data_IF_888426004302
#
_entry.id   IF_888426004302
#
_cell.length_a   1.000
_cell.length_b   1.000
_cell.length_c   1.000
_cell.angle_alpha   90.00
_cell.angle_beta   90.00
_cell.angle_gamma   90.00
#
_symmetry.space_group_name_H-M   'P 1'
#
loop_
_entity.id
_entity.type
_entity.pdbx_description
1 polymer ?
#
# COMPACT_ATOMS: atom_id res chain seq x y z
N UNK A 1 -33.04 -5.55 5.04
CA UNK A 1 -32.01 -5.65 4.12
C UNK A 1 -31.82 -7.34 3.19
N UNK A 2 -32.62 -7.80 3.59
CA UNK A 2 -33.47 -9.27 2.79
C UNK A 2 -34.12 -8.94 2.21
N UNK A 3 -34.58 -7.71 1.51
CA UNK A 3 -35.27 -8.04 0.25
C UNK A 3 -34.76 -7.46 -1.19
N UNK A 4 -33.71 -6.90 -1.27
CA UNK A 4 -33.14 -7.01 -2.22
C UNK A 4 -32.35 -8.06 -3.13
N UNK A 5 -31.52 -9.28 -2.33
CA UNK A 5 -31.48 -10.22 -2.95
C UNK A 5 -32.23 -11.17 -3.32
N UNK A 6 -33.70 -11.51 -3.12
CA UNK A 6 -34.96 -11.72 -3.36
C UNK A 6 -35.41 -11.57 -4.98
N UNK A 7 -35.33 -10.02 -5.12
CA UNK A 7 -35.30 -9.65 -6.65
C UNK A 7 -35.16 -9.71 -7.55
N UNK A 8 -33.79 -10.08 -7.56
CA UNK A 8 -32.35 -10.06 -8.72
C UNK A 8 -32.79 -12.00 -9.16
N UNK A 9 -32.94 -12.84 -7.74
CA UNK A 9 -32.86 -14.00 -8.51
C UNK A 9 -34.60 -14.05 -8.77
N UNK A 10 -34.97 -13.34 -8.93
CA UNK A 10 -36.74 -13.76 -9.69
C UNK A 10 -36.61 -13.01 -11.15
N UNK A 11 -35.72 -11.48 -11.26
CA UNK A 11 -35.69 -11.21 -12.47
C UNK A 11 -34.71 -12.01 -13.19
N UNK A 12 -33.43 -12.95 -13.19
CA UNK A 12 -33.11 -13.51 -13.43
C UNK A 12 -33.86 -14.59 -14.36
N UNK A 13 -34.85 -15.06 -14.48
CA UNK A 13 -35.80 -15.91 -15.12
C UNK A 13 -36.56 -15.24 -16.11
N UNK A 14 -36.67 -13.99 -15.33
CA UNK A 14 -37.49 -13.20 -16.92
C UNK A 14 -37.33 -12.09 -17.37
N UNK A 15 -37.28 -11.62 -18.00
CA UNK A 15 -36.73 -10.17 -18.80
C UNK A 15 -36.87 -9.00 -18.40
N UNK A 16 -36.80 -8.75 -17.17
CA UNK A 16 -36.51 -7.44 -16.45
C UNK A 16 -35.25 -7.38 -16.23
N UNK A 17 -35.33 -5.52 -16.82
CA UNK A 17 -34.12 -4.98 -16.64
C UNK A 17 -33.28 -4.77 -15.49
N UNK A 18 -32.09 -5.19 -15.28
CA UNK A 18 -31.11 -4.64 -14.24
C UNK A 18 -30.19 -3.79 -14.05
N UNK A 19 -30.57 -2.77 -13.18
CA UNK A 19 -29.96 -1.54 -13.19
C UNK A 19 -28.21 -2.05 -12.54
N UNK A 20 -27.07 -1.46 -13.02
CA UNK A 20 -25.90 -1.51 -12.93
C UNK A 20 -25.83 -1.11 -11.03
N UNK A 21 -26.61 -0.21 -10.95
CA UNK A 21 -27.03 0.18 -9.25
C UNK A 21 -26.65 -0.95 -8.25
N UNK A 22 -28.17 -1.52 -9.03
CA UNK A 22 -28.98 -2.78 -8.34
C UNK A 22 -27.56 -3.61 -8.05
N UNK A 23 -27.11 -4.23 -9.38
CA UNK A 23 -25.91 -5.25 -9.49
C UNK A 23 -24.46 -5.48 -8.86
N UNK A 24 -24.51 -4.03 -8.24
CA UNK A 24 -23.15 -3.39 -7.62
C UNK A 24 -23.12 -3.61 -6.09
N UNK A 25 -24.85 -3.62 -5.68
CA UNK A 25 -24.80 -3.97 -4.42
C UNK A 25 -25.20 -5.01 -4.28
N UNK A 26 -25.56 -5.79 -5.08
CA UNK A 26 -25.65 -7.37 -4.88
C UNK A 26 -24.10 -7.60 -4.90
N UNK A 27 -23.88 -7.65 -5.93
CA UNK A 27 -22.18 -8.15 -6.44
C UNK A 27 -20.99 -8.02 -5.14
N UNK A 28 -21.15 -6.48 -4.65
CA UNK A 28 -20.50 -6.48 -3.75
C UNK A 28 -20.93 -7.34 -1.98
N UNK A 29 -22.00 -7.55 -2.22
CA UNK A 29 -22.50 -8.49 -0.87
C UNK A 29 -22.22 -10.01 -0.86
N UNK A 30 -22.28 -10.22 -2.18
CA UNK A 30 -22.27 -11.57 -2.59
C UNK A 30 -21.22 -12.25 -3.02
N UNK A 31 -20.34 -11.41 -3.76
CA UNK A 31 -19.17 -12.34 -4.30
C UNK A 31 -18.18 -11.46 -3.86
N UNK A 32 -17.72 -10.17 -3.85
CA UNK A 32 -16.80 -9.51 -2.81
C UNK A 32 -16.26 -9.61 -1.69
N UNK A 33 -17.89 -9.07 -0.20
CA UNK A 33 -17.48 -9.56 1.29
C UNK A 33 -17.02 -10.78 1.63
N UNK A 34 -17.18 -12.12 0.85
CA UNK A 34 -16.70 -13.01 1.41
C UNK A 34 -15.29 -13.99 0.70
N UNK A 35 -15.19 -12.99 0.01
CA UNK A 35 -13.86 -13.39 -1.45
C UNK A 35 -12.61 -12.00 -0.72
N UNK A 36 -12.56 -10.85 -0.52
CA UNK A 36 -11.61 -10.25 -0.19
C UNK A 36 -11.07 -9.85 1.61
N UNK A 37 -10.44 -9.13 1.71
CA UNK A 37 -10.27 -8.85 2.68
C UNK A 37 -10.67 -7.48 3.12
N UNK A 38 -11.62 -7.28 4.33
CA UNK A 38 -11.86 -6.02 4.72
C UNK A 38 -11.66 -4.48 3.93
N UNK A 39 -10.27 -4.04 3.92
CA UNK A 39 -9.73 -3.25 3.68
C UNK A 39 -9.85 -3.13 2.23
N UNK A 40 -10.22 -4.23 1.43
CA UNK A 40 -10.14 -4.42 0.31
C UNK A 40 -11.35 -4.40 -0.47
N UNK A 41 -12.74 -4.90 0.41
CA UNK A 41 -13.74 -4.49 0.76
C UNK A 41 -14.77 -3.34 0.42
N UNK A 42 -13.89 -1.79 1.78
CA UNK A 42 -14.32 -0.69 1.88
C UNK A 42 -13.77 -0.12 1.06
N UNK A 43 -12.68 -0.35 0.30
CA UNK A 43 -12.02 0.54 -1.23
C UNK A 43 -13.23 0.42 -2.51
N UNK A 44 -13.53 -1.10 -3.12
CA UNK A 44 -14.15 -1.03 -3.80
C UNK A 44 -16.02 -0.92 -3.23
N UNK A 45 -16.49 -1.08 -1.94
CA UNK A 45 -17.15 0.17 -1.54
C UNK A 45 -17.60 1.52 -1.66
N UNK A 46 -16.04 2.12 -1.79
CA UNK A 46 -15.38 3.53 -1.70
C UNK A 46 -15.94 3.95 -3.20
N UNK A 47 -15.53 3.42 -4.08
CA UNK A 47 -15.25 2.93 -5.95
C UNK A 47 -17.09 3.65 -5.82
N UNK A 48 -17.63 1.72 -5.93
CA UNK A 48 -18.62 1.94 -5.90
C UNK A 48 -20.27 3.13 -5.89
N UNK A 49 -19.91 3.45 -4.46
CA UNK A 49 -20.88 4.37 -4.09
C UNK A 49 -20.27 5.77 -4.66
N UNK A 50 -19.15 5.95 -4.67
CA UNK A 50 -18.76 7.74 -5.18
C UNK A 50 -18.63 7.63 -6.23
N UNK A 51 -18.44 6.35 -7.35
CA UNK A 51 -18.12 6.69 -8.72
C UNK A 51 -19.53 5.80 -9.41
N UNK A 52 -19.09 4.68 -9.49
CA UNK A 52 -19.79 3.76 -10.48
C UNK A 52 -21.64 4.31 -10.41
N UNK A 53 -22.15 3.94 -8.98
CA UNK A 53 -23.21 4.37 -8.89
C UNK A 53 -24.15 5.96 -9.66
N UNK A 54 -22.94 6.63 -8.99
CA UNK A 54 -23.25 8.07 -9.55
C UNK A 54 -23.71 8.30 -11.13
N UNK A 55 -22.22 7.67 -11.39
CA UNK A 55 -22.70 7.62 -13.29
C UNK A 55 -22.86 7.04 -14.10
N UNK A 56 -22.57 5.80 -14.13
CA UNK A 56 -23.49 4.24 -14.68
C UNK A 56 -24.47 3.35 -13.95
N UNK A 57 -25.00 4.10 -12.56
CA UNK A 57 -25.48 3.51 -11.68
C UNK A 57 -27.28 3.32 -12.37
N UNK A 58 -27.63 4.03 -13.55
CA UNK A 58 -29.03 4.21 -14.08
C UNK A 58 -28.90 3.32 -15.33
N UNK A 59 -27.81 3.02 -15.75
CA UNK A 59 -27.53 2.27 -17.14
C UNK A 59 -28.46 0.52 -16.44
N UNK A 60 -28.77 0.00 -17.63
CA UNK A 60 -28.71 -1.27 -17.79
C UNK A 60 -27.59 -2.26 -17.75
N UNK A 61 -27.50 -3.09 -16.99
CA UNK A 61 -26.32 -3.73 -17.27
C UNK A 61 -25.99 -4.18 -18.79
N UNK A 62 -26.97 -4.61 -19.44
CA UNK A 62 -26.61 -5.06 -20.85
C UNK A 62 -26.40 -3.73 -21.94
N UNK A 63 -27.16 -2.79 -21.34
CA UNK A 63 -26.61 -1.15 -21.96
C UNK A 63 -25.69 -0.75 -22.06
N UNK A 64 -24.52 -1.70 -21.03
CA UNK A 64 -23.00 -0.51 -20.87
C UNK A 64 -22.40 -0.82 -21.54
N UNK A 65 -22.43 -0.65 -22.97
CA UNK A 65 -21.57 -0.87 -23.69
C UNK A 65 -20.24 -0.03 -23.44
N UNK A 66 -19.41 -0.59 -24.53
CA UNK A 66 -18.03 -0.50 -24.53
C UNK A 66 -17.60 1.39 -24.87
N UNK A 67 -18.16 1.95 -25.51
CA UNK A 67 -18.26 3.31 -25.89
C UNK A 67 -18.94 4.46 -24.59
N UNK A 68 -19.94 3.84 -23.94
CA UNK A 68 -20.00 4.42 -22.41
C UNK A 68 -18.83 3.91 -21.29
N UNK A 69 -18.40 3.03 -21.05
CA UNK A 69 -17.55 2.77 -20.04
C UNK A 69 -16.24 3.76 -20.67
N UNK A 70 -15.80 3.93 -21.79
CA UNK A 70 -14.61 4.14 -22.34
C UNK A 70 -14.90 6.19 -22.20
N UNK A 71 -15.83 6.64 -22.46
CA UNK A 71 -16.05 7.68 -22.03
C UNK A 71 -15.91 8.25 -20.73
N UNK A 72 -16.48 7.38 -19.76
CA UNK A 72 -16.71 7.25 -18.37
C UNK A 72 -15.24 7.03 -18.14
N UNK A 73 -13.78 6.56 -18.45
CA UNK A 73 -12.64 6.52 -18.59
C UNK A 73 -12.19 7.66 -18.50
N UNK A 74 -12.35 8.38 -19.91
CA UNK A 74 -11.66 9.90 -20.17
C UNK A 74 -12.68 10.75 -19.22
N UNK A 75 -13.71 10.94 -18.86
CA UNK A 75 -14.37 12.00 -17.94
C UNK A 75 -13.67 11.64 -16.84
N UNK A 76 -13.10 10.70 -15.84
CA UNK A 76 -12.31 10.31 -14.93
C UNK A 76 -11.02 11.10 -14.84
N UNK A 77 -10.08 10.37 -15.93
CA UNK A 77 -9.13 11.48 -16.47
C UNK A 77 -8.72 12.81 -16.56
N UNK A 78 -10.08 13.27 -16.70
CA UNK A 78 -10.06 14.95 -16.61
C UNK A 78 -10.56 15.50 -15.83
N UNK A 79 -11.28 14.92 -15.16
CA UNK A 79 -12.22 15.84 -13.68
C UNK A 79 -12.62 15.10 -12.90
N UNK A 80 -11.97 13.32 -12.79
CA UNK A 80 -12.16 12.57 -11.62
C UNK A 80 -11.75 13.03 -10.27
N UNK A 81 -11.26 13.96 -10.35
CA UNK A 81 -10.79 14.19 -8.64
C UNK A 81 -11.65 15.10 -7.89
N UNK A 82 -12.69 14.47 -7.26
CA UNK A 82 -14.43 14.98 -6.35
C UNK A 82 -13.67 16.30 -5.77
N UNK A 83 -12.73 16.35 -4.95
CA UNK A 83 -12.19 17.60 -4.12
C UNK A 83 -10.72 18.38 -4.52
N UNK A 84 -10.78 17.94 -5.85
CA UNK A 84 -9.86 19.63 -6.99
C UNK A 84 -10.67 19.77 -7.95
N UNK A 85 -11.42 18.82 -8.63
CA UNK A 85 -12.08 18.89 -9.68
C UNK A 85 -10.77 18.63 -11.13
N UNK A 86 -9.69 18.22 -10.86
CA UNK A 86 -8.90 17.90 -11.46
C UNK A 86 -9.22 16.25 -11.74
N UNK A 87 -7.77 16.02 -13.31
CA UNK A 87 -8.30 14.36 -13.55
C UNK A 87 -7.30 13.43 -11.98
N UNK A 88 -8.14 12.18 -12.22
CA UNK A 88 -7.21 11.25 -11.45
C UNK A 88 -6.24 10.78 -12.76
N UNK A 89 -5.25 10.26 -11.50
CA UNK A 89 -4.24 9.85 -12.12
C UNK A 89 -4.24 8.09 -12.63
N UNK A 90 -3.56 7.64 -13.67
CA UNK A 90 -3.44 6.47 -14.25
C UNK A 90 -3.89 5.23 -13.41
N UNK A 91 -3.14 5.49 -12.38
CA UNK A 91 -3.41 4.44 -11.31
C UNK A 91 -4.74 4.77 -10.50
N UNK A 92 -5.59 5.12 -10.29
CA UNK A 92 -6.32 5.81 -9.88
C UNK A 92 -7.69 5.05 -10.79
N UNK A 93 -7.34 5.99 -11.76
CA UNK A 93 -8.74 5.11 -13.23
C UNK A 93 -8.01 3.78 -13.05
N UNK A 94 -7.20 3.37 -13.21
CA UNK A 94 -6.73 1.35 -13.76
C UNK A 94 -7.82 0.69 -12.14
N UNK A 95 -7.58 1.64 -11.32
CA UNK A 95 -8.37 0.84 -10.29
C UNK A 95 -10.05 0.74 -10.05
N UNK A 96 -10.15 1.85 -10.84
CA UNK A 96 -11.75 1.80 -10.97
C UNK A 96 -12.04 1.46 -12.59
N UNK A 97 -11.23 1.51 -13.04
CA UNK A 97 -11.65 0.49 -14.13
C UNK A 97 -11.80 -1.25 -13.79
N UNK A 98 -10.52 -1.83 -12.97
CA UNK A 98 -10.32 -2.84 -12.69
C UNK A 98 -11.72 -3.26 -11.66
N UNK A 99 -12.35 -2.46 -11.07
CA UNK A 99 -13.75 -2.67 -10.13
C UNK A 99 -14.66 -2.98 -11.18
N UNK A 100 -15.25 -2.28 -12.28
CA UNK A 100 -15.67 -2.56 -13.23
C UNK A 100 -15.71 -3.86 -14.13
N UNK A 101 -14.30 -3.93 -14.54
CA UNK A 101 -14.25 -5.42 -14.80
C UNK A 101 -14.69 -6.50 -14.08
N UNK A 102 -14.27 -6.86 -12.89
CA UNK A 102 -14.65 -7.58 -11.47
C UNK A 102 -15.89 -7.84 -11.77
N UNK A 103 -17.04 -6.55 -11.95
CA UNK A 103 -18.61 -6.87 -11.27
C UNK A 103 -19.18 -7.51 -13.11
N UNK A 104 -18.42 -6.69 -13.88
CA UNK A 104 -19.04 -7.40 -15.58
C UNK A 104 -18.38 -8.63 -15.58
N UNK A 105 -17.45 -8.66 -15.27
CA UNK A 105 -17.09 -10.50 -15.32
C UNK A 105 -17.86 -11.22 -14.82
N UNK A 106 -18.09 -11.02 -13.93
CA UNK A 106 -19.51 -12.31 -12.87
C UNK A 106 -20.64 -11.95 -13.82
N UNK A 107 -21.22 -10.79 -13.98
CA UNK A 107 -22.73 -10.25 -14.80
C UNK A 107 -22.67 -11.31 -15.57
N UNK A 108 -21.34 -10.90 -16.82
CA UNK A 108 -21.12 -11.87 -17.89
C UNK A 108 -21.33 -13.43 -17.42
N UNK A 109 -20.88 -14.12 -16.42
CA UNK A 109 -20.62 -15.55 -16.39
C UNK A 109 -21.81 -15.87 -15.78
N UNK A 110 -23.06 -15.11 -15.07
CA UNK A 110 -23.84 -15.49 -14.59
C UNK A 110 -25.32 -15.06 -15.56
N UNK A 111 -24.94 -15.04 -16.79
CA UNK A 111 -25.80 -14.15 -17.83
C UNK A 111 -26.42 -13.30 -17.73
N UNK A 112 -25.80 -11.96 -16.99
CA UNK A 112 -26.71 -10.79 -16.89
C UNK A 112 -26.45 -9.98 -18.00
N UNK A 113 -25.82 -10.36 -19.13
CA UNK A 113 -25.01 -9.55 -20.13
C UNK A 113 -24.46 -10.99 -20.91
N UNK A 114 -25.11 -10.40 -22.39
CA UNK A 114 -24.21 -11.66 -23.41
C UNK A 114 -22.89 -10.88 -24.06
N UNK A 115 -22.63 -9.90 -23.40
CA UNK A 115 -20.84 -9.47 -24.26
C UNK A 115 -20.25 -9.12 -22.94
N UNK A 116 -19.05 -9.86 -22.85
CA UNK A 116 -18.21 -9.57 -22.31
C UNK A 116 -17.08 -7.84 -23.09
N UNK A 117 -17.50 -7.00 -22.16
CA UNK A 117 -17.32 -5.44 -23.29
C UNK A 117 -15.79 -5.21 -22.06
N UNK A 118 -14.95 -5.37 -21.63
CA UNK A 118 -14.28 -5.10 -21.10
C UNK A 118 -13.11 -5.32 -21.75
N UNK A 119 -12.71 -6.40 -22.84
CA UNK A 119 -11.38 -6.25 -23.84
C UNK A 119 -11.13 -5.20 -24.81
N UNK A 120 -12.36 -4.59 -24.78
CA UNK A 120 -12.44 -3.46 -25.99
C UNK A 120 -11.58 -2.30 -25.47
N UNK A 121 -11.78 -2.04 -24.39
CA UNK A 121 -11.24 -0.92 -23.39
C UNK A 121 -9.98 -0.52 -23.42
N UNK A 122 -9.72 0.69 -24.24
CA UNK A 122 -8.32 1.21 -23.51
C UNK A 122 -7.97 1.87 -22.20
N UNK A 123 -7.00 1.46 -21.83
CA UNK A 123 -6.51 1.39 -20.39
C UNK A 123 -5.45 2.38 -20.47
N UNK A 124 -5.41 3.57 -19.67
CA UNK A 124 -4.27 4.64 -19.78
C UNK A 124 -3.44 4.01 -19.28
N UNK A 125 -2.22 4.37 -20.00
CA UNK A 125 -0.22 3.93 -19.61
C UNK A 125 -0.34 4.62 -18.34
N UNK A 126 0.35 3.40 -17.58
CA UNK A 126 0.80 3.85 -16.18
C UNK A 126 2.39 4.28 -16.57
N UNK A 127 2.66 6.00 -16.03
CA UNK A 127 3.83 6.27 -15.95
C UNK A 127 4.69 6.13 -14.85
N UNK A 128 5.57 5.48 -15.03
CA UNK A 128 6.58 4.71 -13.91
C UNK A 128 7.17 5.86 -13.30
N UNK A 129 6.85 6.35 -11.81
CA UNK A 129 7.04 7.78 -11.02
C UNK A 129 8.78 7.13 -10.53
N UNK A 130 9.43 7.72 -10.85
CA UNK A 130 11.16 7.84 -10.57
C UNK A 130 11.14 7.54 -8.59
N UNK A 131 11.29 6.57 -8.32
CA UNK A 131 11.67 6.22 -6.97
C UNK A 131 12.75 7.50 -6.39
N UNK A 132 12.16 8.45 -5.28
CA UNK A 132 12.47 9.50 -4.67
C UNK A 132 12.94 8.71 -3.65
N UNK A 133 14.33 8.75 -3.15
CA UNK A 133 15.31 8.57 -2.04
C UNK A 133 15.96 9.66 -1.01
N UNK A 134 16.47 9.20 -0.51
CA UNK A 134 17.14 10.51 0.67
C UNK A 134 18.44 10.32 0.09
N UNK A 135 18.41 11.27 0.08
CA UNK A 135 20.48 11.62 -0.49
C UNK A 135 21.28 11.30 0.99
N UNK A 136 22.28 11.18 0.95
CA UNK A 136 23.19 10.38 2.07
C UNK A 136 23.47 11.67 3.59
N UNK A 137 23.35 13.31 2.71
CA UNK A 137 23.40 14.13 3.59
C UNK A 137 21.65 14.24 4.08
N UNK A 138 20.88 14.18 3.51
CA UNK A 138 19.35 14.81 4.15
C UNK A 138 18.98 13.50 4.96
N UNK A 139 19.43 12.46 4.74
CA UNK A 139 19.57 11.15 5.71
C UNK A 139 20.14 11.24 6.89
N UNK A 140 21.38 11.80 7.25
CA UNK A 140 22.17 12.11 8.31
C UNK A 140 21.59 12.85 9.26
N UNK A 141 20.88 14.39 8.40
CA UNK A 141 20.23 15.16 9.02
C UNK A 141 18.97 14.70 9.65
N UNK A 142 18.13 13.57 9.01
CA UNK A 142 17.11 13.08 9.80
C UNK A 142 17.60 12.01 10.94
N UNK A 143 18.13 11.87 10.83
CA UNK A 143 18.58 10.77 11.74
C UNK A 143 19.42 11.47 13.00
N UNK A 144 20.05 12.24 12.72
CA UNK A 144 20.53 13.39 13.74
C UNK A 144 19.14 13.97 14.73
N UNK A 145 18.45 14.98 13.81
CA UNK A 145 17.05 15.25 14.36
C UNK A 145 16.15 14.30 15.44
N UNK A 146 16.12 13.37 14.10
CA UNK A 146 15.68 12.03 15.56
C UNK A 146 16.62 11.76 16.85
N UNK A 147 17.38 11.15 16.31
CA UNK A 147 18.22 10.78 17.80
C UNK A 147 18.25 11.46 18.89
N UNK A 148 18.07 13.03 19.13
CA UNK A 148 17.92 14.12 19.54
C UNK A 148 16.57 14.19 19.82
N UNK A 149 15.70 13.42 19.39
CA UNK A 149 13.96 14.18 19.63
C UNK A 149 13.89 13.46 20.88
N UNK A 150 12.99 14.62 21.68
CA UNK A 150 12.32 14.07 23.14
C UNK A 150 11.48 13.10 23.02
N UNK A 151 10.50 12.91 22.23
CA UNK A 151 9.54 11.95 21.55
C UNK A 151 10.04 10.65 20.82
N UNK A 152 9.76 9.79 22.22
CA UNK A 152 10.35 8.60 21.31
C UNK A 152 9.88 7.87 20.64
N UNK A 153 8.54 7.94 19.88
CA UNK A 153 7.76 7.48 18.98
C UNK A 153 8.74 7.43 17.63
N UNK A 154 9.53 8.70 17.63
CA UNK A 154 10.78 9.23 16.22
C UNK A 154 11.25 8.25 15.94
N UNK A 155 11.90 7.50 16.78
CA UNK A 155 12.94 6.87 16.70
C UNK A 155 12.44 5.42 15.52
N UNK A 156 11.38 5.53 15.14
CA UNK A 156 11.15 4.26 13.94
C UNK A 156 11.33 5.03 12.95
N UNK A 157 11.38 6.03 12.49
CA UNK A 157 12.00 6.44 11.25
C UNK A 157 13.12 6.01 11.13
N UNK A 158 14.07 6.28 12.66
CA UNK A 158 15.81 5.49 11.86
C UNK A 158 15.57 4.05 11.79
N UNK A 159 14.72 3.32 12.80
CA UNK A 159 14.41 2.10 12.73
C UNK A 159 13.75 1.57 11.25
N UNK A 160 13.29 2.36 10.75
CA UNK A 160 13.12 2.22 9.31
C UNK A 160 13.95 2.34 8.01
N UNK A 161 14.96 3.21 8.46
CA UNK A 161 16.31 3.39 7.57
C UNK A 161 17.07 2.79 7.39
N UNK A 162 16.93 1.67 8.88
CA UNK A 162 18.12 0.61 8.68
C UNK A 162 17.46 -0.71 8.68
N UNK A 163 16.15 -1.03 8.67
CA UNK A 163 15.66 -2.42 8.53
C UNK A 163 14.75 -2.42 7.33
N UNK A 164 14.32 -1.17 6.87
CA UNK A 164 13.39 -1.54 5.65
C UNK A 164 11.88 -1.46 6.04
N UNK A 165 11.60 -1.83 7.35
CA UNK A 165 10.10 -2.00 7.54
C UNK A 165 9.03 -1.07 6.97
N UNK A 166 7.93 -1.80 6.58
CA UNK A 166 6.80 -1.13 6.13
C UNK A 166 6.14 -0.20 7.49
N UNK A 167 5.84 1.03 7.53
CA UNK A 167 4.99 2.01 8.49
C UNK A 167 4.03 0.70 9.01
N UNK A 168 3.36 -0.23 8.46
CA UNK A 168 2.21 -0.75 9.16
C UNK A 168 3.16 -2.24 9.69
N UNK A 169 4.04 -2.77 9.71
CA UNK A 169 5.01 -3.20 10.16
C UNK A 169 5.82 -2.72 11.73
N UNK A 170 6.30 -1.82 11.66
CA UNK A 170 6.69 -0.62 12.29
C UNK A 170 6.03 -0.42 13.65
N UNK A 171 4.79 0.04 13.32
CA UNK A 171 3.73 0.25 13.89
C UNK A 171 3.17 -0.77 14.83
N UNK A 172 3.30 -2.20 14.11
CA UNK A 172 2.40 -3.47 14.72
C UNK A 172 3.63 -4.46 15.39
N UNK A 173 5.04 -3.72 15.74
CA UNK A 173 6.29 -4.14 16.13
C UNK A 173 6.07 -3.99 17.99
N UNK A 174 6.09 -5.06 18.54
CA UNK A 174 6.29 -5.76 19.74
C UNK A 174 7.79 -5.88 20.50
N UNK A 175 7.85 -5.83 21.56
CA UNK A 175 9.09 -5.66 22.43
C UNK A 175 9.69 -7.44 22.06
N UNK A 176 8.34 -8.27 22.11
CA UNK A 176 8.62 -9.38 22.16
C UNK A 176 9.51 -9.87 20.51
N UNK A 177 8.93 -9.14 19.72
CA UNK A 177 9.27 -9.42 18.55
C UNK A 177 10.86 -8.95 18.64
N UNK A 178 11.54 -8.57 19.39
CA UNK A 178 13.43 -8.25 18.66
C UNK A 178 13.76 -8.70 19.86
N UNK A 179 14.60 -9.85 19.15
CA UNK A 179 15.79 -10.67 20.04
C UNK A 179 16.75 -9.86 20.15
N UNK A 180 16.93 -9.30 21.65
CA UNK A 180 18.40 -8.64 21.61
C UNK A 180 19.62 -9.56 22.43
N UNK A 181 19.31 -10.84 21.98
CA UNK A 181 20.72 -11.77 22.13
C UNK A 181 21.16 -12.23 20.17
N UNK A 182 20.50 -12.60 19.96
CA UNK A 182 20.59 -12.31 18.30
C UNK A 182 20.63 -11.55 17.42
N UNK A 183 19.95 -10.75 18.40
CA UNK A 183 20.23 -8.81 17.07
C UNK A 183 18.92 -9.32 15.80
N UNK A 184 18.32 -9.68 16.19
CA UNK A 184 17.22 -10.01 14.83
C UNK A 184 15.51 -9.19 15.25
N UNK A 185 14.74 -8.96 14.19
CA UNK A 185 13.76 -8.57 14.41
C UNK A 185 12.31 -9.72 13.45
N UNK A 186 11.26 -10.09 14.28
CA UNK A 186 10.54 -10.84 13.92
C UNK A 186 9.44 -10.29 13.10
N UNK A 187 9.28 -9.85 12.00
CA UNK A 187 7.81 -8.90 11.23
C UNK A 187 7.01 -10.40 10.56
N UNK A 188 5.93 -10.74 11.30
CA UNK A 188 5.05 -11.46 11.28
C UNK A 188 3.74 -10.74 11.34
N UNK A 189 3.54 -9.52 11.36
CA UNK A 189 2.03 -8.80 11.50
C UNK A 189 2.43 -7.30 10.96
N UNK A 190 1.15 -7.26 10.47
CA UNK A 190 0.95 -5.17 10.24
C UNK A 190 -0.04 -4.64 10.32
N UNK A 191 -0.18 -3.59 10.86
CA UNK A 191 -1.10 -2.57 11.08
C UNK A 191 -1.73 -1.87 10.17
N UNK A 192 -3.24 -1.21 10.01
CA UNK A 192 -3.44 -0.45 9.26
C UNK A 192 -5.11 0.01 10.11
N UNK A 193 -4.88 1.50 9.80
CA UNK A 193 -6.48 1.84 10.24
C UNK A 193 -7.61 1.92 9.58
N UNK A 194 -8.95 1.83 9.69
CA UNK A 194 -10.18 0.80 9.28
C UNK A 194 -11.48 1.70 10.32
N UNK A 195 -12.46 1.43 9.33
CA UNK A 195 -13.77 1.65 9.92
C UNK A 195 -14.02 -0.07 10.94
N UNK A 196 -14.69 0.06 11.96
CA UNK A 196 -14.97 -0.81 12.71
C UNK A 196 -16.64 -1.48 11.81
N UNK A 197 -17.43 -1.92 12.17
CA UNK A 197 -18.98 -2.27 11.78
C UNK A 197 -19.71 -0.97 12.35
N UNK A 198 -19.31 -0.77 13.28
CA UNK A 198 -20.21 0.94 13.78
C UNK A 198 -19.80 1.80 13.06
N UNK A 199 -18.42 1.92 12.26
CA UNK A 199 -18.34 3.24 11.38
C UNK A 199 -17.17 4.02 11.97
N UNK A 200 -16.83 3.44 13.25
CA UNK A 200 -15.94 4.14 13.85
C UNK A 200 -14.37 3.51 13.81
N UNK A 201 -13.39 4.34 13.52
CA UNK A 201 -11.92 4.75 13.38
C UNK A 201 -11.58 3.84 14.25
N UNK A 202 -10.68 2.78 13.79
CA UNK A 202 -9.51 2.21 14.99
C UNK A 202 -8.30 1.07 14.08
N UNK A 203 -7.78 0.97 14.92
CA UNK A 203 -6.84 0.14 14.05
C UNK A 203 -6.99 -1.04 14.39
N UNK A 204 -6.68 -1.90 12.95
CA UNK A 204 -6.87 -3.46 12.98
C UNK A 204 -4.60 -3.98 12.39
N UNK A 205 -4.84 -4.97 13.40
CA UNK A 205 -3.48 -6.28 13.44
C UNK A 205 -4.06 -7.13 12.49
N UNK A 206 -3.16 -7.45 11.60
CA UNK A 206 -3.61 -8.85 10.62
C UNK A 206 -2.59 -9.07 10.57
N UNK A 207 -2.40 -10.71 10.18
CA UNK A 207 -1.32 -11.81 9.77
C UNK A 207 -0.95 -11.17 8.06
N UNK A 208 0.33 -11.16 7.54
CA UNK A 208 0.18 -10.70 6.13
C UNK A 208 0.13 -11.76 4.90
N UNK A 209 -0.43 -10.85 3.95
CA UNK A 209 -1.05 -11.98 3.09
C UNK A 209 -0.55 -13.38 2.74
N UNK A 210 0.92 -13.05 2.75
CA UNK A 210 2.01 -14.09 2.17
C UNK A 210 3.36 -14.95 3.50
N UNK A 211 3.11 -16.23 3.06
CA UNK A 211 4.02 -16.85 3.78
C UNK A 211 5.64 -15.47 4.11
N UNK A 212 5.87 -14.92 2.71
CA UNK A 212 7.25 -14.74 2.25
C UNK A 212 6.96 -13.25 2.89
N UNK A 213 5.98 -12.76 3.67
CA UNK A 213 5.81 -11.75 4.59
C UNK A 213 6.40 -11.90 5.91
N UNK A 214 6.43 -13.21 6.55
CA UNK A 214 7.23 -13.77 7.71
C UNK A 214 8.66 -13.67 7.41
N UNK A 215 9.08 -12.91 8.30
CA UNK A 215 10.78 -12.94 7.80
C UNK A 215 11.80 -12.71 9.19
N UNK A 216 12.83 -12.41 9.29
CA UNK A 216 13.61 -12.31 10.14
C UNK A 216 14.38 -11.36 9.51
N UNK A 217 14.99 -9.89 10.44
CA UNK A 217 15.36 -8.96 9.83
C UNK A 217 16.53 -8.67 10.87
N UNK A 218 17.74 -8.78 10.65
CA UNK A 218 18.87 -8.38 11.31
C UNK A 218 19.12 -6.94 11.86
N UNK A 219 19.30 -6.56 12.91
CA UNK A 219 19.34 -5.77 13.55
C UNK A 219 20.97 -4.91 13.21
N UNK A 220 21.50 -4.06 12.59
CA UNK A 220 22.84 -3.10 12.82
C UNK A 220 23.34 -3.02 14.08
N UNK A 221 24.18 -3.59 14.77
CA UNK A 221 25.10 -3.52 16.36
C UNK A 221 24.62 -1.70 17.02
N UNK A 222 24.73 -1.34 16.09
CA UNK A 222 24.55 0.19 16.80
C UNK A 222 23.42 1.21 17.05
N UNK A 223 22.33 0.13 16.24
CA UNK A 223 20.93 0.35 16.78
C UNK A 223 20.60 -0.91 18.15
N UNK A 224 21.34 -1.03 18.55
CA UNK A 224 21.15 -2.02 19.64
C UNK A 224 20.91 -0.88 20.70
N UNK A 225 21.94 -0.80 21.18
CA UNK A 225 21.88 0.66 22.31
C UNK A 225 20.66 1.27 22.49
N UNK A 226 20.17 2.35 21.45
CA UNK A 226 19.41 2.68 20.95
C UNK A 226 18.23 2.22 21.59
N UNK A 227 17.60 1.04 21.11
CA UNK A 227 16.46 0.35 21.21
C UNK A 227 16.54 -0.57 22.55
N UNK A 228 17.73 -0.77 23.43
CA UNK A 228 17.83 -0.70 24.64
C UNK A 228 17.16 -0.19 25.53
N UNK A 229 17.93 1.43 25.44
CA UNK A 229 17.25 2.25 26.20
C UNK A 229 15.63 2.70 25.92
N UNK A 230 15.31 2.92 24.85
CA UNK A 230 13.80 2.69 24.28
C UNK A 230 13.27 1.74 24.49
N UNK A 231 13.42 0.72 25.04
CA UNK A 231 12.63 -0.32 25.94
C UNK A 231 12.69 0.07 27.73
N UNK A 232 13.99 0.59 27.97
CA UNK A 232 13.63 0.77 29.41
C UNK A 232 12.92 1.79 29.63
N UNK A 233 12.84 2.97 28.54
CA UNK A 233 11.85 4.05 28.97
C UNK A 233 10.40 3.81 28.47
N UNK A 234 9.90 2.79 27.68
CA UNK A 234 8.53 2.51 27.26
C UNK A 234 7.53 1.86 28.37
N UNK A 235 6.81 2.24 28.89
CA UNK A 235 5.04 1.42 29.52
C UNK A 235 4.60 0.41 28.69
N UNK A 236 4.76 0.77 27.40
CA UNK A 236 4.08 -0.10 26.04
C UNK A 236 4.48 -1.27 25.89
N UNK A 237 3.89 -1.81 25.43
CA UNK A 237 4.40 -3.42 24.63
C UNK A 237 4.44 -3.27 23.71
N UNK A 238 4.14 -2.13 22.37
CA UNK A 238 4.73 -1.88 21.25
C UNK A 238 5.89 -1.08 21.71
N UNK A 239 6.77 -1.47 20.24
CA UNK A 239 8.00 -0.75 20.07
C UNK A 239 7.83 0.89 19.87
N UNK A 240 6.91 0.95 19.04
CA UNK A 240 6.24 2.36 18.54
C UNK A 240 5.16 2.83 19.36
N UNK A 241 5.03 3.71 20.19
CA UNK A 241 3.84 4.05 21.50
C UNK A 241 3.70 5.73 21.49
N UNK A 242 2.72 6.25 21.75
CA UNK A 242 2.66 7.33 22.53
C UNK A 242 2.11 6.89 24.08
N UNK A 243 3.18 7.07 25.07
CA UNK A 243 3.12 6.76 26.36
C UNK A 243 2.68 5.02 25.63
N UNK A 244 1.42 4.83 26.83
CA UNK A 244 1.16 3.90 26.59
C UNK A 244 -0.26 3.69 25.30
N UNK A 245 -0.43 4.35 24.91
CA UNK A 245 -0.75 4.47 23.64
C UNK A 245 -0.87 3.58 22.14
N UNK A 246 -1.36 3.45 21.82
CA UNK A 246 -0.96 2.92 19.72
C UNK A 246 -1.22 4.45 18.66
N UNK A 247 -0.34 4.29 18.24
CA UNK A 247 -0.30 5.58 17.25
C UNK A 247 -0.79 4.88 15.64
N UNK A 248 -2.09 5.54 15.61
CA UNK A 248 -2.87 5.45 14.00
C UNK A 248 -1.19 5.75 12.68
N UNK A 249 -1.38 5.26 11.51
CA UNK A 249 -0.94 4.97 10.63
C UNK A 249 -0.62 6.33 9.96
N UNK A 250 -1.37 7.18 10.22
CA UNK A 250 -2.29 8.35 9.09
C UNK A 250 -1.41 9.44 10.31
N UNK A 251 -1.55 9.32 11.56
CA UNK A 251 -0.95 10.17 12.94
C UNK A 251 0.28 10.16 12.64
N UNK A 252 1.03 8.66 12.11
CA UNK A 252 2.57 8.94 11.97
C UNK A 252 3.04 9.09 11.06
N UNK A 253 2.61 9.16 9.94
CA UNK A 253 2.95 9.75 9.00
C UNK A 253 2.87 11.52 9.17
N UNK A 254 2.20 11.83 9.31
CA UNK A 254 1.88 13.06 9.37
C UNK A 254 2.91 13.83 10.47
N UNK A 255 3.02 12.87 11.57
CA UNK A 255 4.64 13.37 12.57
C UNK A 255 5.82 13.27 11.68
N UNK A 256 6.38 12.71 10.74
CA UNK A 256 7.30 12.35 9.36
C UNK A 256 7.00 13.58 8.62
N UNK A 257 5.78 13.85 8.32
CA UNK A 257 5.81 15.37 6.93
C UNK A 257 6.35 16.62 8.25
N UNK A 258 5.66 16.65 9.37
CA UNK A 258 6.41 17.31 9.88
C UNK A 258 7.68 17.84 10.02
N UNK A 259 8.27 16.32 10.52
CA UNK A 259 9.65 16.49 10.56
C UNK A 259 10.41 16.92 8.83
N UNK A 260 10.31 16.45 8.00
CA UNK A 260 10.93 16.89 7.05
C UNK A 260 10.49 18.01 6.84
N UNK A 261 9.51 18.94 7.39
CA UNK A 261 8.54 20.75 7.07
C UNK A 261 10.10 21.04 7.63
N UNK A 262 10.23 20.49 9.41
CA UNK A 262 11.16 21.48 10.04
C UNK A 262 12.81 21.51 9.75
N UNK A 263 13.00 20.60 8.94
CA UNK A 263 13.95 19.97 8.56
C UNK A 263 14.39 20.74 6.84
N UNK A 264 13.78 21.54 6.84
CA UNK A 264 13.21 21.78 5.10
C UNK A 264 13.93 21.16 3.97
N UNK A 265 13.43 19.47 4.14
CA UNK A 265 13.21 18.53 3.57
C UNK A 265 12.15 18.59 2.66
N UNK A 266 12.54 18.19 1.18
CA UNK A 266 11.27 18.15 0.55
C UNK A 266 10.58 16.74 0.53
N UNK A 267 9.39 16.99 0.59
CA UNK A 267 8.23 16.08 0.83
C UNK A 267 8.23 15.30 -0.05
N UNK A 268 8.42 13.89 0.98
CA UNK A 268 8.64 12.17 0.26
C UNK A 268 7.60 11.64 1.67
N UNK A 269 7.08 10.71 0.73
CA UNK A 269 5.85 10.06 1.84
C UNK A 269 6.82 9.19 2.54
N UNK A 270 5.93 8.38 3.51
CA UNK A 270 7.09 7.42 4.70
C UNK A 270 7.82 6.27 3.78
N UNK A 271 7.03 6.05 2.56
CA UNK A 271 7.40 4.40 1.98
C UNK A 271 8.91 5.06 1.43
N UNK A 272 9.72 6.43 1.29
CA UNK A 272 10.85 6.86 0.81
C UNK A 272 11.88 5.88 1.95
N UNK A 273 11.44 5.85 3.23
CA UNK A 273 12.62 5.80 4.43
C UNK A 273 13.17 4.13 3.45
N UNK A 274 11.93 3.33 3.36
CA UNK A 274 12.11 2.15 2.64
C UNK A 274 12.95 1.73 1.56
N UNK A 275 12.49 2.62 0.47
CA UNK A 275 13.48 2.76 -0.82
C UNK A 275 14.81 3.65 -0.67
N UNK A 276 15.23 4.54 0.66
CA UNK A 276 16.33 4.88 1.09
C UNK A 276 17.06 3.73 1.63
N UNK A 277 16.32 2.88 2.89
CA UNK A 277 17.30 1.79 2.70
C UNK A 277 17.75 0.75 1.42
N UNK A 278 16.91 0.32 0.96
CA UNK A 278 17.16 -0.57 0.20
C UNK A 278 18.40 0.05 -0.91
N UNK A 279 17.86 1.15 -1.53
CA UNK A 279 19.20 1.72 -2.36
C UNK A 279 20.77 1.96 -1.62
N UNK A 280 20.39 2.44 -0.06
CA UNK A 280 22.47 2.11 0.43
C UNK A 280 22.36 0.68 0.57
N UNK A 281 21.63 -0.35 0.94
CA UNK A 281 22.03 -1.87 1.42
C UNK A 281 22.24 -1.97 -0.67
N UNK A 282 22.00 -1.90 -1.42
CA UNK A 282 22.71 -1.94 -2.43
C UNK A 282 23.63 -1.18 -3.21
N UNK A 283 24.54 -0.28 -2.30
CA UNK A 283 25.19 0.91 -2.53
C UNK A 283 26.50 0.06 -1.86
N UNK A 284 25.86 -0.24 -0.77
CA UNK A 284 26.76 -1.46 0.07
C UNK A 284 27.22 -2.69 -0.25
N UNK A 285 26.61 -3.33 -1.26
CA UNK A 285 27.12 -4.22 -1.86
C UNK A 285 26.13 -5.38 -1.49
N UNK A 286 24.86 -5.24 -0.71
CA UNK A 286 24.34 -5.88 -0.75
C UNK A 286 23.51 -7.00 -1.85
N UNK A 287 23.21 -8.49 -2.13
CA UNK A 287 22.51 -8.67 -3.35
C UNK A 287 21.54 -8.73 -3.35
N UNK A 288 20.76 -8.37 -4.50
CA UNK A 288 19.82 -8.13 -4.33
C UNK A 288 18.86 -9.40 -4.50
N UNK A 289 18.82 -10.82 -4.16
CA UNK A 289 17.98 -11.70 -3.17
C UNK A 289 18.39 -11.82 -1.79
N UNK A 290 19.35 -11.25 -1.07
CA UNK A 290 19.20 -11.16 0.28
C UNK A 290 18.47 -9.68 0.42
N UNK A 291 18.23 -8.70 -0.42
CA UNK A 291 17.55 -7.20 -0.21
C UNK A 291 16.17 -7.42 -0.42
N UNK A 292 16.39 -8.74 -0.85
CA UNK A 292 14.46 -8.78 -1.24
C UNK A 292 14.00 -9.48 -0.03
N UNK A 293 14.39 -10.74 0.50
CA UNK A 293 14.36 -11.59 1.71
C UNK A 293 14.43 -10.39 2.79
N UNK A 294 15.03 -9.30 2.95
CA UNK A 294 14.96 -8.42 3.66
C UNK A 294 13.93 -7.31 3.77
N UNK A 295 13.53 -7.50 2.94
CA UNK A 295 12.17 -6.27 2.56
C UNK A 295 10.86 -7.21 2.44
N UNK A 296 11.13 -8.78 2.21
CA UNK A 296 10.00 -9.25 2.10
C UNK A 296 8.69 -9.09 0.79
N UNK A 297 9.50 -9.07 -0.55
CA UNK A 297 9.46 -8.99 -1.57
C UNK A 297 8.82 -10.15 -2.19
N UNK A 298 7.79 -10.92 -2.81
CA UNK A 298 7.41 -12.43 -2.77
C UNK A 298 8.41 -12.76 -4.27
N UNK A 299 8.57 -11.71 -4.83
CA UNK A 299 10.19 -11.99 -6.12
C UNK A 299 11.17 -11.06 -6.05
N UNK A 300 11.91 -11.00 -6.07
CA UNK A 300 13.31 -10.64 -6.54
C UNK A 300 13.59 -9.91 -7.23
N UNK A 301 12.61 -10.23 -8.60
CA UNK A 301 12.04 -9.36 -9.72
C UNK A 301 11.65 -7.45 -9.55
N UNK A 302 11.17 -7.78 -8.66
CA UNK A 302 10.21 -6.35 -8.28
C UNK A 302 11.73 -5.61 -7.34
N UNK A 303 12.22 -6.40 -6.64
CA UNK A 303 13.61 -5.38 -6.35
C UNK A 303 14.42 -5.02 -7.08
N UNK A 304 14.85 -5.80 -8.49
CA UNK A 304 15.83 -5.42 -9.25
C UNK A 304 14.65 -4.06 -9.99
N UNK A 305 13.32 -4.31 -10.57
CA UNK A 305 13.27 -3.45 -11.70
C UNK A 305 13.34 -2.01 -10.77
N UNK A 306 12.86 -2.04 -9.31
CA UNK A 306 13.23 -1.14 -9.12
C UNK A 306 14.00 0.16 -8.61
N UNK A 307 15.09 -0.65 -8.47
CA UNK A 307 16.28 -0.60 -8.02
C UNK A 307 17.33 -0.67 -9.03
N UNK A 308 17.17 -0.95 -10.20
CA UNK A 308 18.25 -0.95 -10.96
C UNK A 308 18.94 0.05 -11.59
N UNK A 309 18.16 1.11 -11.51
CA UNK A 309 18.79 2.39 -11.79
C UNK A 309 20.03 2.63 -10.90
N UNK A 310 20.05 2.79 -9.83
CA UNK A 310 20.53 3.47 -8.71
C UNK A 310 22.02 2.23 -8.58
N UNK A 311 21.82 1.32 -9.42
CA UNK A 311 23.44 0.67 -9.37
C UNK A 311 23.95 1.10 -10.64
N UNK A 312 23.98 2.34 -10.82
CA UNK A 312 25.08 2.49 -11.65
C UNK A 312 26.51 2.40 -11.32
N UNK A 313 27.10 3.36 -10.16
CA UNK A 313 28.48 3.69 -9.57
C UNK A 313 28.26 2.57 -8.88
N UNK A 314 28.18 1.61 -8.52
CA UNK A 314 28.34 0.00 -8.08
C UNK A 314 28.80 -0.45 -9.43
N UNK A 315 27.86 -0.94 -10.46
CA UNK A 315 28.43 -1.33 -12.36
C UNK A 315 30.00 -0.75 -12.45
N UNK A 316 30.02 0.42 -12.14
CA UNK A 316 31.51 0.93 -12.58
C UNK A 316 32.70 0.33 -11.39
N UNK A 317 32.30 0.51 -10.47
CA UNK A 317 33.36 0.08 -8.73
C UNK A 317 33.67 -1.88 -9.60
N UNK A 318 32.72 -2.73 -10.21
CA UNK A 318 32.72 -3.97 -10.18
C UNK A 318 33.46 -3.91 -11.36
N UNK A 319 33.36 -3.36 -12.33
CA UNK A 319 33.97 -3.46 -13.70
C UNK A 319 35.35 -2.59 -12.87
N UNK A 320 35.87 -1.88 -12.54
CA UNK A 320 36.91 -1.80 -11.85
C UNK A 320 37.94 -2.63 -11.20
N UNK A 321 36.70 -3.40 -10.67
CA UNK A 321 37.24 -4.94 -9.82
C UNK A 321 37.98 -6.04 -10.59
N UNK A 322 37.08 -6.13 -11.41
CA UNK A 322 37.28 -7.17 -12.35
C UNK A 322 38.67 -6.69 -13.37
N UNK A 323 38.75 -5.42 -13.72
CA UNK A 323 39.70 -5.05 -14.33
C UNK A 323 41.17 -5.23 -13.95
N UNK A 324 41.01 -5.12 -12.26
CA UNK A 324 42.83 -5.36 -11.71
C UNK A 324 42.53 -7.07 -11.59
N UNK A 325 42.11 -7.74 -12.25
CA UNK A 325 42.47 -9.18 -12.52
C UNK A 325 43.21 -9.60 -13.93
N UNK A 326 43.53 -8.23 -14.91
CA UNK A 326 44.26 -8.12 -15.88
C UNK A 326 45.51 -7.60 -16.01
#
# INVERSE_FOLDING_TARGET
MTYFSLSINNKIKGCDQVLYKEWLVDWLENYVSPSVKPRTYERYLEIVRNRLIIKLGNYDVEDLTPLIIQKYITELMQNGNMKTGRGLSSNSVNTVIAVIQNSMSIAFDIGLTDEYVMDKLKRPKIQEKKITCFSPAEQKVIEQSVINDKRSKMIGIVLCLYTGLRIGELLALEWKDIDFVSHEISVDKTCYDGKNKDGIYCRFTSVPKTDTSNRVIPIPKQLIPVLRNLKRKSSSEYVISDGDKTISVRSYQRSFELLLKKLNIQHRGFHSLRHTFATRALECGMDVKTLSEILGHKNPTVTLHRYAHSMMEHKKEMMDRLGKLF
#
